data_IF_650504520571
#
_entry.id   IF_650504520571
#
_cell.length_a   1.000
_cell.length_b   1.000
_cell.length_c   1.000
_cell.angle_alpha   90.00
_cell.angle_beta   90.00
_cell.angle_gamma   90.00
#
_symmetry.space_group_name_H-M   'P 1'
#
loop_
_entity.id
_entity.type
_entity.pdbx_description
1 polymer ?
#
# COMPACT_ATOMS: atom_id res chain seq x y z
N UNK A 1 53.90 -2.96 24.77
CA UNK A 1 52.58 -2.53 23.73
C UNK A 1 51.32 -3.35 23.74
N UNK A 2 50.49 -2.48 24.22
CA UNK A 2 48.87 -3.19 24.40
C UNK A 2 48.36 -3.65 23.27
N UNK A 3 48.03 -4.01 22.45
CA UNK A 3 47.12 -4.11 21.40
C UNK A 3 45.56 -3.68 21.90
N UNK A 4 45.09 -2.59 21.25
CA UNK A 4 44.21 -1.83 21.33
C UNK A 4 43.12 -3.19 20.83
N UNK A 5 42.12 -3.63 21.88
CA UNK A 5 40.83 -4.48 21.82
C UNK A 5 40.17 -3.06 20.68
N UNK A 6 39.99 -3.95 19.54
CA UNK A 6 38.89 -3.03 18.60
C UNK A 6 37.54 -2.63 19.18
N UNK A 7 37.43 -1.82 19.63
CA UNK A 7 35.95 -1.55 20.31
C UNK A 7 34.90 -2.36 19.71
N UNK A 8 34.14 -3.40 20.40
CA UNK A 8 33.15 -4.11 20.08
C UNK A 8 31.92 -3.31 19.19
N UNK A 9 32.02 -3.67 18.04
CA UNK A 9 31.33 -2.38 16.88
C UNK A 9 29.92 -2.92 17.37
N UNK A 10 29.24 -1.38 17.93
CA UNK A 10 27.56 -1.57 18.74
C UNK A 10 26.70 -2.34 17.19
N UNK A 11 26.86 -2.24 16.20
CA UNK A 11 25.77 -2.97 15.26
C UNK A 11 25.99 -4.62 15.13
N UNK A 12 24.60 -5.10 15.63
CA UNK A 12 24.85 -6.71 15.38
C UNK A 12 24.90 -7.11 14.21
N UNK A 13 25.44 -8.21 13.63
CA UNK A 13 25.17 -8.77 12.82
C UNK A 13 23.36 -9.29 12.36
N UNK A 14 22.77 -8.94 11.24
CA UNK A 14 21.06 -9.60 11.19
C UNK A 14 20.52 -8.44 11.17
N UNK A 15 21.42 -7.19 12.02
CA UNK A 15 20.39 -5.73 12.06
C UNK A 15 20.33 -5.24 10.49
N UNK A 16 19.02 -4.34 10.59
CA UNK A 16 18.41 -3.66 9.20
C UNK A 16 18.69 -2.72 9.88
N UNK A 17 19.23 -1.62 8.81
CA UNK A 17 19.15 -0.22 8.25
C UNK A 17 18.07 0.13 6.75
N UNK A 18 17.18 0.88 7.35
CA UNK A 18 16.55 2.08 6.33
C UNK A 18 17.07 3.03 6.10
N UNK A 19 17.56 3.10 4.77
CA UNK A 19 18.06 3.95 4.17
C UNK A 19 17.32 5.06 3.35
N UNK A 20 16.78 6.29 4.14
CA UNK A 20 15.72 7.39 3.56
C UNK A 20 16.51 7.83 2.03
N UNK A 21 15.35 8.48 1.02
CA UNK A 21 16.15 8.72 0.23
C UNK A 21 17.63 10.25 0.17
N UNK A 22 18.36 10.13 -0.33
CA UNK A 22 19.53 11.19 -0.06
C UNK A 22 20.47 11.40 1.01
N UNK A 23 20.47 10.13 1.83
CA UNK A 23 21.33 9.39 2.96
C UNK A 23 22.32 8.69 2.40
N UNK A 24 23.02 9.05 3.16
CA UNK A 24 24.32 7.81 3.41
C UNK A 24 23.84 6.48 2.95
N UNK A 25 24.54 5.54 2.11
CA UNK A 25 24.64 4.05 2.49
C UNK A 25 25.07 3.58 3.89
N UNK A 26 24.70 2.20 4.56
CA UNK A 26 25.25 2.01 5.63
C UNK A 26 27.21 1.81 5.48
N UNK A 27 27.43 1.15 4.19
CA UNK A 27 28.65 0.70 3.97
C UNK A 27 29.57 2.22 4.18
N UNK A 28 29.08 3.38 4.11
CA UNK A 28 29.62 4.98 3.41
C UNK A 28 29.53 4.94 5.31
N UNK A 29 28.71 5.06 6.64
CA UNK A 29 28.04 5.37 7.22
C UNK A 29 29.50 4.14 8.25
N UNK A 30 28.79 3.27 8.15
CA UNK A 30 30.06 1.85 8.89
C UNK A 30 30.98 1.22 7.91
N UNK A 31 32.02 2.16 8.19
CA UNK A 31 33.19 1.50 6.69
C UNK A 31 33.39 0.07 7.49
N UNK A 32 33.94 -0.82 6.52
CA UNK A 32 34.69 -2.11 7.06
C UNK A 32 33.33 -2.72 7.52
N UNK A 33 32.43 -2.89 7.79
CA UNK A 33 31.09 -3.72 7.67
C UNK A 33 30.51 -3.95 6.10
N UNK A 34 30.20 -5.69 6.45
CA UNK A 34 29.29 -6.30 5.36
C UNK A 34 27.78 -5.47 5.40
N UNK A 35 27.34 -5.32 4.25
CA UNK A 35 25.86 -5.03 4.31
C UNK A 35 25.25 -5.71 2.89
N UNK A 36 23.99 -6.25 3.05
CA UNK A 36 23.48 -6.45 1.77
C UNK A 36 22.21 -5.73 1.69
N UNK A 37 21.96 -4.99 0.52
CA UNK A 37 20.54 -4.45 -0.13
C UNK A 37 19.49 -5.60 -0.03
N UNK A 38 18.39 -5.92 1.02
CA UNK A 38 17.67 -6.82 1.13
C UNK A 38 16.30 -6.02 0.63
N UNK A 39 16.45 -5.00 -0.09
CA UNK A 39 15.04 -3.99 -0.71
C UNK A 39 14.48 -4.75 -1.53
N UNK A 40 14.87 -5.78 -2.34
CA UNK A 40 13.92 -6.43 -3.22
C UNK A 40 12.90 -7.40 -2.61
N UNK A 41 13.26 -8.08 -1.41
CA UNK A 41 12.16 -8.57 -0.52
C UNK A 41 11.05 -8.00 -0.09
N UNK A 42 10.76 -6.33 -0.38
CA UNK A 42 10.04 -5.92 -0.02
C UNK A 42 9.39 -4.70 -0.71
N UNK A 43 9.80 -5.09 -2.61
CA UNK A 43 9.16 -4.04 -3.22
C UNK A 43 7.85 -4.50 -3.50
N UNK A 44 7.18 -2.72 -3.03
CA UNK A 44 6.15 -2.69 -3.71
C UNK A 44 5.23 -2.74 -1.94
N UNK A 45 5.45 -2.99 -0.64
CA UNK A 45 5.22 -3.39 0.49
C UNK A 45 5.20 -1.40 0.90
N UNK A 46 3.88 -1.67 1.94
CA UNK A 46 4.32 -0.73 2.73
C UNK A 46 4.76 -1.25 4.56
N UNK A 47 5.30 -0.49 4.96
CA UNK A 47 4.98 -0.85 6.61
C UNK A 47 4.29 -0.03 7.18
N UNK A 48 3.64 -0.92 7.90
CA UNK A 48 3.33 -0.67 8.73
C UNK A 48 2.94 -1.37 10.32
N UNK A 49 3.46 -0.11 11.36
CA UNK A 49 3.43 -1.13 12.90
C UNK A 49 2.32 -2.14 13.14
N UNK A 50 2.83 -3.25 13.50
CA UNK A 50 2.08 -4.27 13.94
C UNK A 50 0.79 -3.74 15.43
N UNK A 51 -0.15 -4.01 15.34
CA UNK A 51 -1.28 -3.19 16.12
C UNK A 51 -2.74 -3.20 15.38
N UNK A 52 -3.53 -3.08 15.88
CA UNK A 52 -4.77 -3.10 15.48
C UNK A 52 -5.26 -3.79 14.62
N UNK A 53 -5.64 -3.53 13.26
CA UNK A 53 -6.11 -4.36 12.13
C UNK A 53 -4.98 -4.53 11.61
N UNK A 54 -3.97 -4.69 11.96
CA UNK A 54 -2.37 -5.41 11.72
C UNK A 54 -2.02 -6.23 12.30
N UNK A 55 -3.41 -7.41 13.13
CA UNK A 55 -2.86 -8.35 13.97
C UNK A 55 -2.27 -9.63 13.38
N UNK A 56 -1.82 -9.79 12.32
CA UNK A 56 -0.66 -10.82 11.45
C UNK A 56 1.10 -10.16 10.95
N UNK A 57 2.04 -10.47 12.27
CA UNK A 57 2.86 -10.53 12.28
C UNK A 57 3.40 -11.20 10.89
N UNK A 58 3.98 -10.30 9.87
CA UNK A 58 4.45 -11.09 8.77
C UNK A 58 3.65 -11.48 7.71
N UNK A 59 2.30 -11.15 7.64
CA UNK A 59 1.00 -11.19 6.95
C UNK A 59 0.85 -10.42 5.91
N UNK A 60 1.14 -10.43 4.52
CA UNK A 60 1.08 -9.51 3.51
C UNK A 60 -0.93 -9.32 3.49
N UNK A 61 -1.42 -7.93 3.90
CA UNK A 61 -2.54 -7.26 3.49
C UNK A 61 -3.20 -7.19 1.94
N UNK A 62 -3.89 -7.55 1.21
CA UNK A 62 -3.99 -7.99 0.17
C UNK A 62 -4.78 -6.82 -0.50
N UNK A 63 -5.45 -5.96 0.27
CA UNK A 63 -6.22 -4.94 0.12
C UNK A 63 -5.74 -3.38 0.08
N UNK A 64 -5.77 -2.82 -1.23
CA UNK A 64 -5.74 -1.25 -1.78
C UNK A 64 -6.99 -0.63 -1.50
N UNK A 65 -7.46 0.23 -1.26
CA UNK A 65 -8.28 1.61 -1.94
C UNK A 65 -8.50 1.31 -3.55
N UNK A 66 -9.32 1.13 -3.85
CA UNK A 66 -9.82 0.68 -5.53
C UNK A 66 -9.59 2.44 -6.52
N UNK A 67 -8.84 2.53 -7.11
CA UNK A 67 -8.60 3.57 -8.11
C UNK A 67 -9.66 4.24 -8.83
N UNK A 68 -10.81 5.15 -8.35
CA UNK A 68 -11.81 5.47 -9.31
C UNK A 68 -11.51 6.40 -9.84
N UNK A 69 -11.32 5.83 -11.38
CA UNK A 69 -11.14 6.82 -12.69
C UNK A 69 -12.54 8.06 -12.87
N UNK A 70 -13.39 7.61 -13.27
CA UNK A 70 -15.03 8.42 -13.47
C UNK A 70 -15.76 7.51 -12.61
N UNK A 71 -16.74 8.42 -12.40
CA UNK A 71 -18.47 8.43 -12.06
C UNK A 71 -19.31 8.68 -13.02
N UNK A 72 -20.39 8.18 -13.28
CA UNK A 72 -21.27 8.12 -14.31
C UNK A 72 -22.59 7.96 -13.80
N UNK A 73 -23.55 8.59 -14.02
CA UNK A 73 -24.50 9.23 -13.29
C UNK A 73 -25.80 8.45 -14.39
N UNK A 74 -26.70 7.74 -13.94
CA UNK A 74 -27.53 6.85 -15.44
C UNK A 74 -28.88 7.12 -14.27
N UNK A 75 -29.61 6.57 -15.43
CA UNK A 75 -31.26 6.53 -14.95
C UNK A 75 -31.50 4.53 -14.80
N UNK A 76 -31.72 3.81 -14.08
CA UNK A 76 -32.01 2.66 -14.27
C UNK A 76 -33.79 2.56 -13.99
N UNK A 77 -34.61 1.01 -14.25
CA UNK A 77 -36.15 0.69 -14.10
C UNK A 77 -36.34 0.41 -12.60
N UNK A 78 -37.13 1.17 -11.49
CA UNK A 78 -37.35 0.13 -10.66
C UNK A 78 -37.51 -0.97 -10.39
N UNK A 79 -37.74 -1.90 -11.29
CA UNK A 79 -37.93 -3.20 -11.46
C UNK A 79 -36.64 -3.96 -11.66
N UNK A 80 -35.31 -3.44 -11.53
CA UNK A 80 -34.32 -3.95 -12.00
C UNK A 80 -33.76 -2.74 -10.09
N UNK A 81 -33.81 -4.12 -9.17
CA UNK A 81 -32.91 -3.50 -8.17
C UNK A 81 -31.55 -3.02 -8.28
N UNK A 82 -31.60 -1.70 -8.20
CA UNK A 82 -30.10 -1.56 -7.98
C UNK A 82 -29.44 -2.05 -6.52
N UNK A 83 -27.90 -2.28 -6.54
CA UNK A 83 -27.56 -2.51 -5.49
C UNK A 83 -27.37 -1.68 -4.45
N UNK A 84 -27.74 -1.82 -2.72
CA UNK A 84 -27.27 -0.81 -2.06
C UNK A 84 -26.30 -1.15 -1.82
N UNK A 85 -25.20 -1.80 -2.31
CA UNK A 85 -23.80 -1.99 -1.69
C UNK A 85 -22.91 -1.95 -2.90
N UNK A 86 -21.90 -1.47 -2.65
CA UNK A 86 -20.51 -1.13 -3.33
C UNK A 86 -19.61 -2.62 -3.46
N UNK A 87 -19.76 -3.31 -4.60
CA UNK A 87 -18.68 -3.94 -4.94
C UNK A 87 -17.72 -3.53 -5.46
N UNK A 88 -16.49 -3.04 -5.72
CA UNK A 88 -15.28 -3.04 -6.24
C UNK A 88 -14.70 -4.03 -7.32
N UNK A 89 -14.58 -3.99 -8.46
CA UNK A 89 -14.02 -4.63 -9.38
C UNK A 89 -12.41 -4.39 -9.31
N UNK A 90 -11.64 -5.63 -9.59
CA UNK A 90 -10.47 -5.41 -9.75
C UNK A 90 -9.82 -4.39 -11.00
N UNK A 91 -10.64 -3.94 -12.13
CA UNK A 91 -10.91 -3.05 -12.86
C UNK A 91 -12.18 -3.17 -13.83
N UNK A 92 -12.46 -2.18 -14.55
CA UNK A 92 -13.79 -2.15 -14.73
C UNK A 92 -14.67 -1.18 -14.26
N UNK A 93 -16.25 -0.76 -14.63
CA UNK A 93 -17.40 -0.23 -14.01
C UNK A 93 -17.87 -0.97 -12.57
N UNK A 94 -17.67 -0.57 -11.63
CA UNK A 94 -18.88 -1.40 -10.73
C UNK A 94 -20.33 -1.70 -11.34
N UNK A 95 -21.12 -2.26 -10.56
CA UNK A 95 -22.53 -2.28 -10.95
C UNK A 95 -23.23 -0.83 -10.38
N UNK A 96 -24.40 -0.23 -10.78
CA UNK A 96 -24.95 0.65 -10.87
C UNK A 96 -25.73 0.40 -9.13
N UNK A 97 -24.81 1.75 -8.83
CA UNK A 97 -25.60 1.48 -7.08
C UNK A 97 -27.00 2.88 -7.04
N UNK A 98 -27.82 2.72 -6.16
CA UNK A 98 -29.21 3.33 -6.07
C UNK A 98 -28.36 4.96 -5.29
N UNK A 99 -28.56 6.14 -6.01
CA UNK A 99 -28.09 7.00 -5.38
C UNK A 99 -29.99 7.77 -5.17
N UNK A 100 -30.62 8.05 -5.56
CA UNK A 100 -31.42 8.79 -5.62
C UNK A 100 -32.84 8.05 -6.01
N UNK A 101 -34.06 8.17 -5.93
CA UNK A 101 -35.76 8.06 -6.10
C UNK A 101 -35.42 9.42 -7.20
N UNK A 102 -36.14 9.00 -8.64
CA UNK A 102 -35.89 9.87 -10.25
C UNK A 102 -37.47 10.86 -9.42
N UNK A 103 -37.17 11.71 -9.16
CA UNK A 103 -38.74 12.89 -9.25
C UNK A 103 -39.53 12.83 -10.14
N UNK A 104 -38.93 12.84 -11.38
CA UNK A 104 -39.41 13.12 -12.93
C UNK A 104 -40.42 11.54 -13.16
N UNK A 105 -40.19 10.53 -12.90
CA UNK A 105 -40.45 9.43 -13.15
C UNK A 105 -40.01 8.54 -11.75
N UNK A 106 -41.48 8.08 -11.61
CA UNK A 106 -41.76 7.31 -10.61
C UNK A 106 -41.10 5.94 -10.35
N UNK A 107 -40.83 5.16 -11.77
CA UNK A 107 -40.31 3.73 -12.17
C UNK A 107 -39.01 4.21 -12.63
N UNK A 108 -38.61 4.92 -11.82
CA UNK A 108 -37.04 4.65 -12.35
C UNK A 108 -36.22 5.21 -11.05
N UNK A 109 -34.95 5.11 -11.31
CA UNK A 109 -33.99 5.40 -9.76
C UNK A 109 -32.84 5.99 -10.80
N UNK A 110 -32.40 7.17 -9.99
CA UNK A 110 -31.04 7.66 -10.55
C UNK A 110 -29.96 7.01 -9.35
N UNK A 111 -28.79 6.31 -10.43
CA UNK A 111 -28.13 5.58 -9.93
C UNK A 111 -26.58 6.10 -10.51
N UNK A 112 -25.41 5.74 -9.72
CA UNK A 112 -24.01 6.06 -9.41
C UNK A 112 -23.16 4.85 -10.21
N UNK A 113 -22.66 4.77 -10.90
CA UNK A 113 -21.57 3.77 -11.13
C UNK A 113 -19.79 4.37 -10.95
N UNK A 114 -18.91 3.67 -10.82
CA UNK A 114 -17.62 3.83 -10.69
C UNK A 114 -16.62 3.00 -11.45
N UNK A 115 -15.80 3.61 -12.95
CA UNK A 115 -14.87 2.99 -13.58
C UNK A 115 -14.10 2.68 -12.78
N UNK A 116 -13.47 1.81 -12.53
CA UNK A 116 -12.19 1.27 -11.79
C UNK A 116 -10.61 1.20 -12.36
N UNK A 117 -9.97 1.91 -12.57
CA UNK A 117 -8.96 1.55 -13.67
C UNK A 117 -7.74 0.58 -13.28
N UNK A 118 -8.32 0.05 -11.94
CA UNK A 118 -7.25 -0.88 -11.02
C UNK A 118 -6.33 -0.03 -10.35
N UNK A 119 -5.08 -0.25 -9.42
CA UNK A 119 -4.26 0.17 -8.85
C UNK A 119 -4.36 0.45 -7.42
N UNK A 120 -3.52 0.68 -6.55
CA UNK A 120 -3.83 0.86 -5.15
C UNK A 120 -3.76 2.49 -5.11
N UNK A 121 -4.85 3.34 -4.65
CA UNK A 121 -4.61 4.65 -4.08
C UNK A 121 -3.71 4.88 -3.18
N UNK A 122 -2.39 5.25 -3.30
CA UNK A 122 -1.55 4.95 -2.08
C UNK A 122 -1.25 6.79 -2.10
N UNK A 123 -1.11 7.68 -0.47
CA UNK A 123 0.12 8.71 -0.84
C UNK A 123 1.20 8.66 -1.54
N UNK A 124 1.49 9.67 -2.08
CA UNK A 124 2.65 9.83 -2.43
C UNK A 124 4.30 9.74 -1.72
N UNK A 125 4.46 8.61 -2.50
CA UNK A 125 5.75 7.95 -1.34
C UNK A 125 6.86 8.25 -2.21
N UNK A 126 8.22 8.21 -1.24
CA UNK A 126 9.41 7.80 -1.66
C UNK A 126 9.95 6.43 -1.17
N UNK A 127 10.52 6.12 -2.49
CA UNK A 127 11.18 4.73 -1.76
C UNK A 127 12.64 4.90 -1.00
N UNK A 128 12.57 3.66 -0.06
CA UNK A 128 13.81 3.56 0.56
C UNK A 128 14.01 2.61 0.10
N UNK A 129 15.43 2.29 0.63
CA UNK A 129 16.46 0.67 0.76
C UNK A 129 16.57 0.64 2.23
N UNK A 130 16.52 -1.12 2.53
CA UNK A 130 16.74 -1.82 3.44
C UNK A 130 18.09 -2.08 3.21
N UNK A 131 18.61 -2.16 4.16
CA UNK A 131 19.80 -3.40 4.00
C UNK A 131 20.01 -3.92 5.53
N UNK A 132 20.50 -5.54 5.29
CA UNK A 132 20.90 -6.23 6.07
C UNK A 132 22.07 -6.07 6.43
N UNK A 133 23.18 -6.06 8.28
CA UNK A 133 24.55 -6.33 8.10
C UNK A 133 24.76 -7.88 8.03
N UNK A 134 25.53 -8.05 7.65
CA UNK A 134 26.31 -9.64 6.95
C UNK A 134 27.49 -9.66 7.72
N UNK A 135 28.13 -8.90 7.66
CA UNK A 135 29.67 -9.28 8.43
C UNK A 135 30.17 -7.77 8.58
#
# INVERSE_FOLDING_TARGET
MIPIRRLDNPVPIGFIYVQLPDQKSPGEIWPGLQWENVSPSYGGLFFRAEGGDSVGFGSEQGYSAPRIERAYAETYPFSTVPTIDVIFPASGWTLPIMSAHNYNDSMNYETLKFLISGGEVRPVNKAVRIWKRTG
#
